data_IF_002922767300
#
_entry.id   IF_002922767300
#
_cell.length_a   1.000
_cell.length_b   1.000
_cell.length_c   1.000
_cell.angle_alpha   90.00
_cell.angle_beta   90.00
_cell.angle_gamma   90.00
#
_symmetry.space_group_name_H-M   'P 1'
#
loop_
_entity.id
_entity.type
_entity.pdbx_description
1 polymer ?
#
# COMPACT_ATOMS: atom_id res chain seq x y z
N UNK A 1 -10.49 7.11 55.92
CA UNK A 1 -10.25 7.40 54.40
C UNK A 1 -9.76 6.51 53.64
N UNK A 2 -10.01 5.00 54.06
CA UNK A 2 -9.73 4.17 53.28
C UNK A 2 -10.52 2.92 52.33
N UNK A 3 -12.24 3.43 52.34
CA UNK A 3 -13.21 2.42 51.85
C UNK A 3 -13.49 3.26 50.33
N UNK A 4 -12.86 4.29 49.88
CA UNK A 4 -13.45 5.18 48.53
C UNK A 4 -12.35 4.22 47.87
N UNK A 5 -11.48 3.74 47.93
CA UNK A 5 -10.54 3.52 46.99
C UNK A 5 -11.08 2.17 46.57
N UNK A 6 -11.09 0.99 47.17
CA UNK A 6 -11.84 0.00 47.02
C UNK A 6 -12.85 0.01 45.75
N UNK A 7 -13.83 0.74 45.91
CA UNK A 7 -15.00 1.12 44.79
C UNK A 7 -14.29 2.00 43.60
N UNK A 8 -12.93 2.27 43.54
CA UNK A 8 -12.67 2.70 42.13
C UNK A 8 -12.19 2.37 41.94
N UNK A 9 -11.44 0.74 42.36
CA UNK A 9 -10.64 0.05 41.10
C UNK A 9 -11.22 -1.11 41.06
N UNK A 10 -12.45 -1.33 41.38
CA UNK A 10 -13.41 -2.52 41.21
C UNK A 10 -14.46 -1.82 39.61
N UNK A 11 -14.58 -0.81 39.69
CA UNK A 11 -14.71 -0.01 38.49
C UNK A 11 -14.03 0.28 37.32
N UNK A 12 -12.76 0.45 37.69
CA UNK A 12 -11.48 0.32 36.39
C UNK A 12 -11.35 -1.23 36.03
N UNK A 13 -11.90 -2.08 36.66
CA UNK A 13 -11.48 -3.68 36.13
C UNK A 13 -13.00 -4.00 34.81
N UNK A 14 -13.67 -3.35 34.83
CA UNK A 14 -15.19 -3.68 34.06
C UNK A 14 -14.35 -3.12 32.16
N UNK A 15 -13.71 -2.46 32.11
CA UNK A 15 -13.50 -2.13 30.53
C UNK A 15 -12.20 -2.51 29.95
N UNK A 16 -12.26 -3.69 30.28
CA UNK A 16 -11.50 -4.77 29.16
C UNK A 16 -12.47 -5.00 27.89
N UNK A 17 -12.61 -4.12 27.09
CA UNK A 17 -13.33 -4.72 25.85
C UNK A 17 -12.42 -5.44 25.36
N UNK A 18 -12.99 -6.59 25.43
CA UNK A 18 -12.49 -7.91 24.64
C UNK A 18 -12.35 -7.64 23.12
N UNK A 19 -11.43 -7.58 22.52
CA UNK A 19 -10.97 -7.17 21.13
C UNK A 19 -11.33 -8.70 20.77
N UNK A 20 -12.54 -9.02 20.23
CA UNK A 20 -12.74 -10.88 19.95
C UNK A 20 -11.48 -10.72 18.87
N UNK A 21 -11.02 -12.08 18.93
CA UNK A 21 -10.06 -12.56 17.91
C UNK A 21 -10.68 -12.66 16.50
N UNK A 22 -9.83 -11.93 15.65
CA UNK A 22 -10.51 -12.46 14.36
C UNK A 22 -10.91 -13.77 14.14
N UNK A 23 -12.28 -14.21 13.74
CA UNK A 23 -12.66 -15.11 12.83
C UNK A 23 -13.10 -15.38 11.61
N UNK A 24 -12.02 -15.95 11.00
CA UNK A 24 -12.24 -16.88 9.90
C UNK A 24 -13.90 -16.85 9.81
N UNK A 25 -14.58 -16.30 8.66
CA UNK A 25 -15.97 -16.65 8.19
C UNK A 25 -15.67 -17.68 7.13
N UNK A 26 -16.94 -18.51 7.18
CA UNK A 26 -17.28 -19.56 6.49
C UNK A 26 -17.89 -19.02 5.34
N UNK A 27 -17.92 -19.81 4.30
CA UNK A 27 -18.85 -19.58 2.62
C UNK A 27 -20.66 -19.23 3.08
N UNK A 28 -21.42 -19.88 3.82
CA UNK A 28 -22.31 -19.69 4.14
C UNK A 28 -22.41 -17.95 5.15
N UNK A 29 -21.43 -17.79 6.34
CA UNK A 29 -21.48 -16.71 6.75
C UNK A 29 -20.91 -15.39 5.89
N UNK A 30 -19.99 -16.01 5.30
CA UNK A 30 -20.12 -14.78 4.13
C UNK A 30 -20.75 -14.22 3.30
N UNK A 31 -21.70 -15.36 2.70
CA UNK A 31 -22.98 -14.43 1.94
C UNK A 31 -23.77 -14.00 2.97
N UNK A 32 -23.68 -14.49 4.60
CA UNK A 32 -24.20 -13.13 5.00
C UNK A 32 -24.30 -11.82 4.96
N UNK A 33 -22.94 -11.94 5.07
CA UNK A 33 -22.41 -10.09 5.20
C UNK A 33 -22.88 -9.39 3.59
N UNK A 34 -24.37 -8.72 4.82
CA UNK A 34 -25.06 -7.45 3.74
C UNK A 34 -23.87 -6.46 3.89
N UNK A 35 -23.60 -5.65 3.03
CA UNK A 35 -22.55 -4.83 3.11
C UNK A 35 -23.02 -3.35 3.37
N UNK A 36 -23.27 -3.94 4.74
CA UNK A 36 -23.55 -1.98 5.42
C UNK A 36 -22.06 -1.29 6.28
N UNK A 37 -21.01 -2.28 6.25
CA UNK A 37 -20.18 -2.12 7.03
C UNK A 37 -18.48 -1.25 6.10
N UNK A 38 -18.88 -1.43 4.86
CA UNK A 38 -17.57 -1.10 3.47
C UNK A 38 -16.88 -2.05 3.44
N UNK A 39 -15.76 -1.93 2.86
CA UNK A 39 -15.26 -2.84 2.07
C UNK A 39 -13.68 -2.29 2.38
N UNK A 40 -12.70 -2.75 3.14
CA UNK A 40 -11.49 -2.19 3.79
C UNK A 40 -10.41 -3.49 2.97
N UNK A 41 -9.56 -2.92 2.62
CA UNK A 41 -8.42 -3.13 1.35
C UNK A 41 -7.26 -2.83 2.02
N UNK A 42 -6.09 -3.48 2.45
CA UNK A 42 -4.37 -3.49 2.19
C UNK A 42 -3.80 -4.16 1.39
N UNK A 43 -2.03 -3.39 1.21
CA UNK A 43 -2.12 -3.98 0.37
C UNK A 43 -0.39 -4.00 0.60
N UNK A 44 0.50 -4.88 0.23
CA UNK A 44 1.79 -5.60 0.30
C UNK A 44 2.00 -5.99 -0.97
N UNK A 45 2.72 -4.83 -1.82
CA UNK A 45 3.57 -5.10 -3.03
C UNK A 45 5.03 -5.07 -2.76
N UNK A 46 5.28 -6.42 -3.54
CA UNK A 46 6.92 -6.65 -3.43
C UNK A 46 7.29 -5.93 -5.03
N UNK A 47 8.56 -5.90 -5.32
CA UNK A 47 8.67 -5.92 -6.72
C UNK A 47 10.48 -6.43 -6.43
N UNK A 48 10.63 -7.40 -7.58
CA UNK A 48 11.81 -7.98 -7.77
C UNK A 48 12.43 -8.53 -6.22
N UNK A 49 11.90 -8.73 -5.48
CA UNK A 49 11.99 -9.43 -4.17
C UNK A 49 13.14 -10.24 -3.88
N UNK A 50 14.65 -9.67 -3.77
CA UNK A 50 15.57 -11.09 -4.11
C UNK A 50 15.55 -11.95 -3.52
N UNK A 51 14.88 -12.09 -1.62
CA UNK A 51 14.13 -13.16 -1.35
C UNK A 51 13.61 -14.48 -1.49
N UNK A 52 12.62 -14.02 -2.33
CA UNK A 52 12.01 -14.54 -3.02
C UNK A 52 12.41 -16.45 -3.92
N UNK A 53 12.10 -17.21 -3.92
CA UNK A 53 12.49 -18.28 -4.74
C UNK A 53 12.63 -17.91 -6.44
N UNK A 54 13.24 -18.22 -7.08
CA UNK A 54 13.34 -17.49 -8.78
C UNK A 54 13.83 -16.22 -8.72
N UNK A 55 14.35 -15.15 -7.83
CA UNK A 55 13.92 -13.96 -7.76
C UNK A 55 15.25 -13.30 -9.09
N UNK A 56 14.72 -12.53 -9.68
CA UNK A 56 15.59 -12.16 -11.22
C UNK A 56 16.37 -11.02 -10.07
N UNK A 57 17.66 -11.37 -10.66
CA UNK A 57 19.22 -10.78 -10.26
C UNK A 57 19.29 -9.52 -11.08
N UNK A 58 18.78 -9.78 -12.20
CA UNK A 58 19.36 -8.83 -13.04
C UNK A 58 17.79 -8.29 -14.38
N UNK A 59 17.17 -7.48 -13.63
CA UNK A 59 15.42 -7.03 -13.90
C UNK A 59 16.15 -6.00 -14.45
N UNK A 60 15.56 -5.96 -15.97
CA UNK A 60 15.73 -4.51 -17.31
C UNK A 60 14.25 -3.79 -17.56
N UNK A 61 14.08 -2.92 -17.00
CA UNK A 61 12.72 -2.03 -17.96
C UNK A 61 13.49 -1.37 -19.18
N UNK A 62 13.20 -1.39 -19.91
CA UNK A 62 13.74 -0.32 -21.45
C UNK A 62 12.63 0.09 -22.26
N UNK A 63 12.98 1.72 -22.86
CA UNK A 63 12.20 2.39 -23.53
C UNK A 63 13.04 2.61 -24.46
N UNK A 64 12.84 2.53 -26.19
CA UNK A 64 13.28 2.73 -26.60
C UNK A 64 12.89 3.95 -27.46
N UNK A 65 13.97 5.14 -28.24
CA UNK A 65 13.27 5.90 -29.11
C UNK A 65 14.69 6.34 -30.22
N UNK A 66 14.65 7.49 -31.15
CA UNK A 66 15.13 7.72 -32.05
C UNK A 66 16.20 8.90 -32.00
N UNK A 67 17.12 8.79 -31.96
CA UNK A 67 18.02 9.94 -32.00
C UNK A 67 19.04 9.58 -32.89
N UNK A 68 19.22 11.08 -33.35
CA UNK A 68 20.24 11.26 -35.30
C UNK A 68 20.48 9.97 -36.20
N UNK A 69 18.91 9.23 -36.42
CA UNK A 69 18.56 8.18 -37.26
C UNK A 69 18.90 7.11 -36.59
N UNK A 70 19.16 6.55 -35.14
CA UNK A 70 19.53 5.30 -34.10
C UNK A 70 18.57 5.48 -33.51
N UNK A 71 18.19 4.21 -33.22
CA UNK A 71 17.86 3.21 -32.11
C UNK A 71 18.47 3.68 -30.75
N UNK A 72 18.25 4.52 -29.40
CA UNK A 72 18.59 4.66 -28.31
C UNK A 72 17.99 4.15 -27.52
N UNK A 73 18.15 3.70 -26.12
CA UNK A 73 17.11 2.63 -25.07
C UNK A 73 17.63 3.50 -23.78
N UNK A 74 16.81 3.54 -23.31
CA UNK A 74 16.79 4.25 -21.60
C UNK A 74 16.58 2.96 -21.05
N UNK A 75 17.31 2.85 -19.75
CA UNK A 75 17.50 1.27 -19.31
C UNK A 75 17.55 1.60 -17.89
N UNK A 76 16.58 1.07 -17.57
CA UNK A 76 16.62 0.98 -15.95
C UNK A 76 16.87 -0.28 -15.63
N UNK A 77 17.57 -0.41 -14.42
CA UNK A 77 18.35 -1.87 -13.83
C UNK A 77 18.21 -2.28 -12.83
N UNK A 78 17.53 -3.04 -12.42
CA UNK A 78 17.45 -3.81 -10.71
C UNK A 78 16.04 -3.10 -10.34
N UNK A 79 15.20 -2.41 -10.83
CA UNK A 79 13.85 -2.09 -10.37
C UNK A 79 13.59 -2.88 -8.97
N UNK A 80 13.67 -2.63 -7.86
CA UNK A 80 12.79 -3.63 -7.03
C UNK A 80 12.52 -2.30 -5.97
N UNK A 81 11.67 -3.26 -4.49
CA UNK A 81 11.63 -2.63 -3.12
C UNK A 81 10.42 -2.89 -3.05
N UNK A 82 10.32 -2.65 -2.06
CA UNK A 82 8.20 -2.87 -1.31
C UNK A 82 7.45 -1.47 -0.97
N UNK A 83 6.26 -1.74 -1.45
CA UNK A 83 5.18 -0.50 -1.12
C UNK A 83 4.30 -1.30 0.11
N UNK A 84 4.63 -0.74 1.30
CA UNK A 84 3.18 -1.41 2.03
C UNK A 84 2.34 -0.38 2.39
N UNK A 85 0.66 -0.71 1.99
CA UNK A 85 -0.33 0.59 2.01
C UNK A 85 -1.18 0.01 3.05
N UNK A 86 -1.08 0.89 4.09
CA UNK A 86 -1.95 1.19 5.12
C UNK A 86 -3.76 0.52 4.71
N UNK A 87 -4.55 -0.23 5.61
CA UNK A 87 -6.04 -0.17 5.26
C UNK A 87 -6.79 0.88 4.64
N UNK A 88 -7.25 0.87 3.39
CA UNK A 88 -8.57 1.82 2.63
C UNK A 88 -9.71 1.33 2.82
N UNK A 89 -11.15 2.10 3.19
CA UNK A 89 -11.79 1.57 3.60
C UNK A 89 -12.92 2.12 2.55
N UNK A 90 -13.79 1.57 1.78
CA UNK A 90 -15.00 2.06 1.22
C UNK A 90 -16.11 1.70 1.31
N UNK A 91 -17.07 2.63 1.54
CA UNK A 91 -18.12 2.84 2.91
C UNK A 91 -19.11 3.96 2.12
N UNK A 92 -20.21 3.55 2.22
CA UNK A 92 -21.63 3.82 2.01
C UNK A 92 -21.85 4.74 3.15
N UNK A 93 -21.74 6.33 2.66
CA UNK A 93 -21.97 7.79 4.17
C UNK A 93 -23.07 8.53 3.33
N UNK A 94 -23.74 9.26 4.68
CA UNK A 94 -24.84 9.99 4.71
C UNK A 94 -24.15 11.54 4.09
N UNK A 95 -24.54 12.28 3.68
CA UNK A 95 -24.45 13.30 3.38
C UNK A 95 -25.55 14.55 4.67
N UNK A 96 -24.94 15.66 4.94
CA UNK A 96 -26.19 16.80 5.99
C UNK A 96 -27.59 16.43 4.99
N UNK A 97 -27.69 16.60 3.93
CA UNK A 97 -29.17 17.20 3.21
C UNK A 97 -29.80 15.49 3.09
N UNK A 98 -29.08 14.17 3.82
CA UNK A 98 -29.75 12.89 3.69
C UNK A 98 -29.34 11.94 2.80
N UNK A 99 -29.05 12.29 1.81
CA UNK A 99 -28.51 11.75 0.70
C UNK A 99 -27.49 10.46 0.99
N UNK A 100 -27.24 9.66 -0.11
CA UNK A 100 -25.96 9.28 0.21
C UNK A 100 -25.02 9.27 -0.93
N UNK A 101 -23.59 9.20 -0.21
CA UNK A 101 -22.08 9.19 -1.13
C UNK A 101 -21.45 7.92 -0.71
N UNK A 102 -20.90 7.82 -1.94
CA UNK A 102 -18.98 6.78 -1.61
C UNK A 102 -18.02 7.20 -0.71
N UNK A 103 -18.12 6.99 0.21
CA UNK A 103 -16.51 7.48 0.30
C UNK A 103 -15.57 5.89 0.60
N UNK A 104 -14.01 6.72 0.11
CA UNK A 104 -13.13 5.85 0.20
C UNK A 104 -12.04 6.77 0.64
N UNK A 105 -11.72 5.96 2.31
CA UNK A 105 -10.66 6.30 2.93
C UNK A 105 -9.37 6.39 2.68
N UNK A 106 -8.57 7.33 2.54
CA UNK A 106 -6.74 7.52 1.93
C UNK A 106 -6.18 6.61 3.00
N UNK A 107 -5.20 6.06 2.61
CA UNK A 107 -4.62 4.83 3.30
C UNK A 107 -3.84 6.09 4.57
N UNK A 108 -4.08 5.64 5.60
CA UNK A 108 -3.21 6.85 6.68
C UNK A 108 -1.85 6.42 6.42
N UNK A 109 -1.28 5.24 6.36
CA UNK A 109 0.51 5.09 5.18
C UNK A 109 0.72 4.78 4.61
N UNK A 110 1.52 5.19 3.25
CA UNK A 110 2.24 4.16 2.36
C UNK A 110 3.78 4.13 2.69
N UNK A 111 4.26 3.15 3.02
CA UNK A 111 6.06 2.84 3.19
C UNK A 111 6.62 2.28 2.05
N UNK A 112 7.25 2.51 1.88
CA UNK A 112 8.61 2.82 0.81
C UNK A 112 9.64 1.76 1.58
N UNK A 113 10.01 0.52 1.31
CA UNK A 113 11.07 -0.53 1.46
C UNK A 113 11.87 -0.36 0.29
N UNK A 114 13.15 -0.07 0.18
CA UNK A 114 14.06 -0.07 -1.04
C UNK A 114 13.38 0.53 -2.09
N UNK A 115 12.68 1.07 -2.42
CA UNK A 115 11.89 1.26 -3.17
C UNK A 115 12.46 2.09 -4.75
N UNK A 116 13.24 1.64 -5.48
CA UNK A 116 14.32 2.11 -6.83
C UNK A 116 14.85 0.98 -7.32
N UNK A 117 15.97 1.76 -7.93
CA UNK A 117 16.77 1.11 -8.62
C UNK A 117 18.28 1.23 -9.05
N UNK A 118 19.29 0.61 -9.43
CA UNK A 118 20.25 0.17 -9.33
C UNK A 118 20.80 1.08 -10.52
N UNK A 119 20.56 1.33 -11.42
CA UNK A 119 21.10 1.99 -12.78
C UNK A 119 20.16 2.48 -13.65
N UNK A 120 20.53 3.33 -13.72
CA UNK A 120 19.78 4.08 -15.55
C UNK A 120 20.91 4.76 -16.03
N UNK A 121 20.66 4.02 -17.28
CA UNK A 121 20.98 4.24 -18.55
C UNK A 121 20.81 4.56 -20.21
N UNK A 122 22.02 5.06 -20.60
CA UNK A 122 21.39 4.92 -22.22
C UNK A 122 21.87 4.21 -23.39
N UNK A 123 21.69 3.49 -23.52
CA UNK A 123 22.48 2.51 -24.88
C UNK A 123 22.02 2.33 -25.90
N UNK A 124 22.33 1.88 -26.69
CA UNK A 124 22.01 1.37 -28.02
C UNK A 124 21.83 -0.30 -28.40
N UNK A 125 21.89 -0.83 -27.34
CA UNK A 125 21.56 -2.45 -27.27
C UNK A 125 20.90 -2.35 -25.62
N UNK A 126 19.74 -2.81 -25.22
CA UNK A 126 19.02 -2.85 -24.00
C UNK A 126 19.73 -3.93 -23.55
N UNK A 127 20.10 -4.80 -23.79
CA UNK A 127 20.50 -5.67 -23.16
C UNK A 127 21.99 -5.90 -23.09
N UNK A 128 22.66 -4.90 -23.52
CA UNK A 128 24.02 -4.86 -23.25
C UNK A 128 24.76 -4.77 -22.12
N UNK A 129 25.88 -4.82 -21.59
CA UNK A 129 26.20 -4.51 -20.16
C UNK A 129 26.28 -3.26 -20.11
N UNK A 130 25.79 -2.59 -18.09
CA UNK A 130 25.67 -1.42 -18.24
C UNK A 130 27.28 -1.04 -18.19
N UNK A 131 27.53 0.02 -18.98
CA UNK A 131 29.03 0.31 -18.34
C UNK A 131 29.36 1.73 -17.94
N UNK A 132 28.01 2.97 -18.61
CA UNK A 132 28.17 3.97 -17.85
C UNK A 132 26.37 4.20 -17.32
N UNK A 133 26.74 4.55 -16.06
CA UNK A 133 25.03 4.68 -15.13
C UNK A 133 25.25 6.39 -15.23
N UNK A 134 23.62 7.15 -15.37
CA UNK A 134 23.45 8.15 -14.96
C UNK A 134 22.75 8.24 -13.61
N UNK A 135 22.78 7.22 -12.56
CA UNK A 135 22.24 7.89 -11.74
C UNK A 135 22.11 6.21 -11.04
N UNK A 136 21.54 6.46 -9.61
CA UNK A 136 20.64 5.31 -9.09
C UNK A 136 19.68 6.26 -8.13
N UNK A 137 18.45 5.18 -7.62
CA UNK A 137 17.58 5.72 -6.85
C UNK A 137 16.71 4.86 -6.13
N UNK A 138 16.97 5.27 -4.30
CA UNK A 138 16.32 4.32 -3.62
C UNK A 138 15.59 4.90 -2.12
N UNK A 139 14.54 4.87 -2.46
CA UNK A 139 13.56 5.52 -1.51
C UNK A 139 13.16 4.66 -0.16
N UNK A 140 13.32 4.71 0.94
CA UNK A 140 12.82 4.48 2.22
C UNK A 140 12.70 5.13 2.92
N UNK A 141 11.21 5.10 3.45
CA UNK A 141 9.91 6.42 3.98
C UNK A 141 8.63 5.75 3.86
N UNK A 142 8.28 6.84 4.67
CA UNK A 142 6.50 7.13 4.57
C UNK A 142 5.74 8.01 4.11
N UNK A 143 4.87 8.14 3.85
CA UNK A 143 3.90 8.95 3.21
C UNK A 143 2.73 8.84 4.06
N UNK A 144 2.31 9.73 4.94
CA UNK A 144 1.20 10.09 5.58
C UNK A 144 0.16 10.56 4.82
N UNK A 145 -1.21 10.40 5.07
CA UNK A 145 -2.29 11.11 4.27
C UNK A 145 -3.62 10.95 5.33
N UNK A 146 -4.37 11.92 4.98
CA UNK A 146 -5.48 12.15 5.59
C UNK A 146 -6.44 12.20 5.24
N UNK A 147 -7.95 11.90 5.16
CA UNK A 147 -9.50 12.15 4.60
C UNK A 147 -9.82 11.11 3.33
N UNK A 148 -10.90 11.36 2.69
CA UNK A 148 -11.21 10.62 2.15
C UNK A 148 -12.19 11.04 0.81
N UNK A 149 -11.96 10.38 -0.19
CA UNK A 149 -12.35 11.02 -1.74
C UNK A 149 -13.98 10.35 -1.41
N UNK A 150 -14.77 11.21 -1.64
CA UNK A 150 -16.18 11.06 -2.03
C UNK A 150 -16.53 11.06 -3.47
N UNK A 151 -17.51 10.25 -3.63
CA UNK A 151 -18.53 10.05 -4.82
C UNK A 151 -20.04 9.85 -4.67
N UNK A 152 -20.40 10.89 -5.48
CA UNK A 152 -21.79 10.59 -5.66
C UNK A 152 -22.14 10.55 -6.85
N UNK A 153 -23.48 9.91 -7.61
CA UNK A 153 -23.92 9.96 -8.52
C UNK A 153 -24.76 11.47 -8.89
N UNK A 154 -24.71 12.01 -9.99
CA UNK A 154 -25.33 13.18 -10.60
C UNK A 154 -26.77 12.90 -11.22
#
# INVERSE_FOLDING_TARGET
MKKGWALLAAMLLSMQVLARPLQALDDGELAGVSGGDGVSFAAHIALNDPTLSGAVTDSRLSTGFQVDGKTTYIVIRNLRGTIDVSPMNLSVQKKPDGSDYLALTLPETLRYGNWGYESLSAQADPLAPVTESLGRVNVNGALHFQGQMRFWAH
#
